data_IF_108370286898
#
_entry.id   IF_108370286898
#
_cell.length_a   1.000
_cell.length_b   1.000
_cell.length_c   1.000
_cell.angle_alpha   90.00
_cell.angle_beta   90.00
_cell.angle_gamma   90.00
#
_symmetry.space_group_name_H-M   'P 1'
#
loop_
_entity.id
_entity.type
_entity.pdbx_description
1 polymer ?
#
# COMPACT_ATOMS: atom_id res chain seq x y z
N UNK A 1 -1.46 5.57 18.19
CA UNK A 1 -1.21 6.00 16.68
C UNK A 1 -1.93 5.32 15.43
N UNK A 2 -2.43 6.05 14.79
CA UNK A 2 -3.19 5.47 13.50
C UNK A 2 -2.28 5.17 12.31
N UNK A 3 -2.35 3.67 11.92
CA UNK A 3 -1.58 2.93 10.85
C UNK A 3 -3.09 2.49 10.07
N UNK A 4 -2.67 3.03 8.66
CA UNK A 4 -2.97 2.64 7.47
C UNK A 4 -2.10 1.36 6.86
N UNK A 5 -2.63 0.43 6.66
CA UNK A 5 -1.90 -1.46 6.38
C UNK A 5 -2.17 -1.30 4.95
N UNK A 6 -1.15 -1.46 4.15
CA UNK A 6 -1.10 -1.99 2.94
C UNK A 6 -1.08 -3.63 2.78
N UNK A 7 -1.47 -4.32 1.99
CA UNK A 7 -1.85 -5.03 1.17
C UNK A 7 -0.57 -6.21 1.82
N UNK A 8 0.49 -5.87 1.45
CA UNK A 8 1.87 -6.29 1.85
C UNK A 8 2.05 -6.65 2.75
N UNK A 9 1.73 -5.69 4.30
CA UNK A 9 1.99 -6.11 5.75
C UNK A 9 1.42 -7.12 6.03
N UNK A 10 -0.52 -7.56 5.64
CA UNK A 10 -1.25 -8.50 5.91
C UNK A 10 -0.58 -9.71 5.36
N UNK A 11 -0.41 -9.46 4.04
CA UNK A 11 0.03 -10.81 3.45
C UNK A 11 1.44 -11.74 4.67
N UNK A 12 2.65 -10.78 5.03
CA UNK A 12 3.50 -11.26 5.75
C UNK A 12 2.65 -11.42 6.88
N UNK A 13 2.35 -11.05 7.93
CA UNK A 13 1.47 -11.06 8.84
C UNK A 13 1.32 -12.72 8.75
N UNK A 14 0.07 -12.67 7.83
CA UNK A 14 -0.67 -14.09 7.84
C UNK A 14 0.32 -15.50 7.35
N UNK A 15 1.51 -15.00 6.37
CA UNK A 15 2.10 -15.88 6.32
C UNK A 15 3.65 -16.49 7.21
N UNK A 16 3.89 -15.72 8.49
CA UNK A 16 4.30 -15.55 9.42
C UNK A 16 5.97 -15.33 9.31
N UNK A 17 6.02 -14.71 7.54
CA UNK A 17 7.32 -14.34 7.21
C UNK A 17 8.35 -13.55 7.78
N UNK A 18 9.81 -14.20 7.66
CA UNK A 18 10.82 -13.01 8.73
C UNK A 18 10.74 -11.54 8.74
N UNK A 19 10.37 -11.15 7.61
CA UNK A 19 9.89 -9.96 7.57
C UNK A 19 8.98 -9.66 8.68
N UNK A 20 7.70 -9.96 7.97
CA UNK A 20 6.59 -9.94 8.93
C UNK A 20 7.03 -9.98 10.52
N UNK A 21 7.63 -10.86 11.13
CA UNK A 21 7.99 -10.94 12.32
C UNK A 21 8.91 -10.21 12.70
N UNK A 22 9.71 -9.10 11.83
CA UNK A 22 10.89 -8.10 12.23
C UNK A 22 10.33 -6.97 12.34
N UNK A 23 9.35 -6.75 11.56
CA UNK A 23 8.14 -5.70 11.39
C UNK A 23 7.31 -5.33 12.75
N UNK A 24 6.43 -6.89 12.82
CA UNK A 24 5.77 -7.09 14.54
C UNK A 24 6.73 -6.35 15.54
N UNK A 25 8.22 -6.85 15.88
CA UNK A 25 9.28 -6.81 16.85
C UNK A 25 9.33 -5.12 16.61
N UNK A 26 9.65 -4.76 15.83
CA UNK A 26 9.78 -2.80 15.52
C UNK A 26 8.84 -2.36 15.92
N UNK A 27 7.41 -2.58 14.96
CA UNK A 27 6.51 -1.68 15.28
C UNK A 27 5.42 -2.04 16.30
N UNK A 28 5.17 -3.06 16.49
CA UNK A 28 4.25 -3.96 17.57
C UNK A 28 3.37 -3.44 16.97
N UNK A 29 2.73 -4.07 15.81
CA UNK A 29 1.22 -3.00 15.26
C UNK A 29 0.11 -3.97 15.59
N UNK A 30 0.20 -5.16 16.09
CA UNK A 30 -0.84 -6.24 16.75
C UNK A 30 -0.87 -6.25 18.38
N UNK A 31 0.17 -5.13 19.06
CA UNK A 31 -0.22 -5.01 20.45
C UNK A 31 -1.21 -4.60 21.32
N UNK A 32 -2.18 -4.37 20.02
CA UNK A 32 -3.38 -3.45 20.56
C UNK A 32 -3.45 -2.24 21.08
N UNK A 33 -2.04 -1.67 20.58
CA UNK A 33 -1.68 0.02 21.11
C UNK A 33 -1.79 0.96 20.19
N UNK A 34 -2.34 0.45 19.37
CA UNK A 34 -2.67 1.21 17.68
C UNK A 34 -3.73 1.08 17.09
N UNK A 35 -4.26 1.90 16.48
CA UNK A 35 -5.83 1.63 15.57
C UNK A 35 -5.10 1.53 14.11
N UNK A 36 -5.23 0.30 13.67
CA UNK A 36 -5.16 -0.29 12.89
C UNK A 36 -6.01 -0.16 11.53
N UNK A 37 -6.11 0.41 10.23
CA UNK A 37 -6.98 0.91 9.60
C UNK A 37 -6.51 -0.04 7.94
N UNK A 38 -7.32 -0.47 7.15
CA UNK A 38 -7.09 -0.70 5.90
C UNK A 38 -8.41 -0.04 5.07
N UNK A 39 -7.93 0.21 3.79
CA UNK A 39 -8.85 0.22 2.97
C UNK A 39 -9.83 -0.82 1.99
N UNK A 40 -10.79 -0.84 1.78
CA UNK A 40 -11.34 -1.42 1.09
C UNK A 40 -10.52 -2.23 -0.21
N UNK A 41 -9.94 -1.52 -1.27
CA UNK A 41 -9.28 -1.87 -2.02
C UNK A 41 -8.37 -2.98 -1.42
N UNK A 42 -7.64 -2.75 -0.22
CA UNK A 42 -6.86 -3.57 0.44
C UNK A 42 -7.43 -4.71 0.82
N UNK A 43 -8.55 -4.51 1.62
CA UNK A 43 -9.22 -5.88 2.06
C UNK A 43 -9.68 -6.60 0.14
N UNK A 44 -10.03 -6.15 -0.77
CA UNK A 44 -10.20 -6.94 -2.25
C UNK A 44 -8.99 -7.39 -1.93
N UNK A 45 -7.85 -6.66 -2.47
CA UNK A 45 -6.42 -7.34 -2.86
C UNK A 45 -6.09 -8.60 -2.00
N UNK A 46 -6.43 -8.47 -0.94
CA UNK A 46 -5.84 -9.64 0.17
C UNK A 46 -6.66 -10.62 0.12
N UNK A 47 -8.12 -10.73 -0.20
CA UNK A 47 -8.97 -11.86 -0.56
C UNK A 47 -8.57 -12.05 -1.39
N UNK A 48 -8.44 -11.44 -2.94
CA UNK A 48 -8.01 -12.06 -4.42
C UNK A 48 -6.38 -12.84 -3.98
N UNK A 49 -5.92 -12.65 -3.90
CA UNK A 49 -4.74 -13.06 -2.97
C UNK A 49 -4.29 -14.58 -2.38
N UNK A 50 -5.57 -14.58 -1.31
CA UNK A 50 -5.45 -15.69 -0.38
C UNK A 50 -6.62 -16.65 -1.37
N UNK A 51 -7.30 -16.27 -2.48
CA UNK A 51 -7.67 -17.51 -3.60
C UNK A 51 -7.08 -17.88 -4.26
N UNK A 52 -6.27 -16.81 -5.93
CA UNK A 52 -4.88 -17.53 -6.06
C UNK A 52 -4.36 -18.07 -5.68
N UNK A 53 -4.08 -17.73 -4.30
CA UNK A 53 -2.99 -18.85 -3.29
C UNK A 53 -3.48 -19.96 -2.67
N UNK A 54 -4.70 -20.16 -3.16
CA UNK A 54 -5.48 -21.58 -2.79
C UNK A 54 -5.03 -21.95 -1.58
N UNK A 55 -5.66 -20.76 -0.52
CA UNK A 55 -5.33 -20.94 1.04
C UNK A 55 -6.46 -21.65 1.72
N UNK A 56 -6.05 -23.16 2.30
CA UNK A 56 -6.80 -23.47 3.25
C UNK A 56 -7.47 -22.88 4.01
N UNK A 57 -8.71 -23.65 4.75
CA UNK A 57 -9.15 -23.11 5.45
C UNK A 57 -8.62 -22.38 6.88
N UNK A 58 -7.33 -23.02 7.78
CA UNK A 58 -7.01 -22.60 8.95
C UNK A 58 -6.20 -20.99 8.21
N UNK A 59 -6.28 -20.99 7.30
CA UNK A 59 -5.62 -19.80 6.59
C UNK A 59 -6.53 -18.72 6.38
N UNK A 60 -7.42 -18.78 5.84
CA UNK A 60 -8.86 -18.06 5.36
C UNK A 60 -9.40 -17.73 6.78
N UNK A 61 -9.33 -18.49 8.20
CA UNK A 61 -9.90 -18.33 9.27
C UNK A 61 -8.85 -17.24 9.78
N UNK A 62 -7.97 -17.33 9.83
CA UNK A 62 -6.90 -16.47 10.21
C UNK A 62 -7.03 -14.82 9.73
N UNK A 63 -7.09 -15.35 8.60
CA UNK A 63 -7.26 -13.70 7.46
C UNK A 63 -8.55 -12.85 7.84
N UNK A 64 -9.66 -13.88 7.84
CA UNK A 64 -10.96 -12.88 8.29
C UNK A 64 -11.20 -13.03 9.51
N UNK A 65 -10.60 -13.41 10.61
CA UNK A 65 -10.00 -12.95 11.93
C UNK A 65 -9.06 -11.75 11.65
N UNK A 66 -8.73 -11.76 11.53
CA UNK A 66 -7.82 -10.36 11.60
C UNK A 66 -8.36 -9.50 10.61
N UNK A 67 -9.47 -9.74 9.54
CA UNK A 67 -9.62 -8.46 8.39
C UNK A 67 -10.59 -7.48 9.48
N UNK A 68 -11.55 -8.83 10.63
CA UNK A 68 -12.71 -8.63 11.28
C UNK A 68 -11.93 -7.53 12.41
N UNK A 69 -10.59 -7.82 13.26
CA UNK A 69 -10.38 -6.57 14.22
C UNK A 69 -9.72 -5.24 13.85
N UNK A 70 -9.85 -4.85 12.03
CA UNK A 70 -9.33 -4.14 11.52
C UNK A 70 -10.13 -2.90 11.19
N UNK A 71 -9.85 -1.46 11.05
CA UNK A 71 -11.29 -0.70 10.38
C UNK A 71 -10.99 -0.54 9.11
N UNK A 72 -12.05 -1.14 8.58
CA UNK A 72 -12.10 -0.84 7.21
C UNK A 72 -12.51 0.09 6.69
N UNK A 73 -11.91 1.39 5.56
CA UNK A 73 -12.29 2.89 5.57
C UNK A 73 -12.45 2.30 3.77
N UNK A 74 -13.51 2.65 3.34
CA UNK A 74 -14.63 2.82 2.30
C UNK A 74 -13.69 3.56 1.22
N UNK A 75 -13.61 3.64 -0.22
CA UNK A 75 -12.79 4.10 -0.96
C UNK A 75 -14.22 4.73 -1.75
N UNK A 76 -15.12 5.95 -1.28
CA UNK A 76 -16.02 6.18 -1.98
C UNK A 76 -15.68 7.29 -2.98
N UNK A 77 -16.10 7.56 -4.46
CA UNK A 77 -15.80 8.05 -4.98
C UNK A 77 -16.10 10.10 -4.63
N UNK A 78 -15.44 9.94 -3.68
CA UNK A 78 -15.43 11.47 -3.29
C UNK A 78 -14.47 12.25 -3.50
N UNK A 79 -14.52 13.74 -4.20
CA UNK A 79 -13.57 14.93 -4.81
C UNK A 79 -12.03 14.71 -4.14
N UNK A 80 -12.30 14.66 -2.80
CA UNK A 80 -10.83 14.70 -2.15
C UNK A 80 -9.89 13.59 -2.44
N UNK A 81 -10.36 12.59 -2.28
CA UNK A 81 -9.66 11.36 -2.47
C UNK A 81 -9.35 10.95 -3.68
N UNK A 82 -10.17 10.80 -4.91
CA UNK A 82 -9.84 11.24 -6.03
C UNK A 82 -8.91 11.90 -6.68
N UNK A 83 -9.28 13.31 -6.15
CA UNK A 83 -8.46 14.23 -6.99
C UNK A 83 -6.66 14.32 -6.19
N UNK A 84 -7.11 14.08 -5.16
CA UNK A 84 -5.55 13.37 -4.38
C UNK A 84 -4.65 12.41 -5.41
N UNK A 85 -5.58 11.51 -5.83
CA UNK A 85 -5.13 10.27 -6.35
C UNK A 85 -5.13 10.46 -7.86
N UNK A 86 -5.86 11.49 -8.56
CA UNK A 86 -5.26 12.08 -9.60
C UNK A 86 -3.93 12.76 -10.14
N UNK A 87 -4.07 13.21 -8.83
CA UNK A 87 -2.44 14.15 -8.64
C UNK A 87 -1.06 13.70 -8.36
N UNK A 88 -1.48 12.30 -7.67
CA UNK A 88 -0.25 11.16 -7.74
C UNK A 88 0.04 10.54 -8.62
N UNK A 89 -1.39 10.34 -9.76
CA UNK A 89 -1.13 9.72 -11.10
C UNK A 89 -0.52 10.63 -11.89
N UNK A 90 -0.77 11.76 -12.13
CA UNK A 90 -0.18 12.75 -12.94
C UNK A 90 1.16 13.24 -12.91
N UNK A 91 1.43 13.10 -11.56
CA UNK A 91 2.36 13.07 -10.96
C UNK A 91 3.62 11.65 -11.26
N UNK A 92 3.28 10.56 -11.33
CA UNK A 92 3.85 9.29 -11.14
C UNK A 92 4.28 9.41 -13.07
N UNK A 93 3.23 9.32 -13.85
CA UNK A 93 3.17 9.51 -15.22
C UNK A 93 4.33 10.84 -15.57
N UNK A 94 5.01 11.72 -14.98
CA UNK A 94 5.76 12.75 -15.22
C UNK A 94 4.81 14.18 -15.61
N UNK A 95 3.52 13.97 -16.17
CA UNK A 95 2.84 15.12 -16.23
C UNK A 95 2.47 16.09 -15.55
N UNK A 96 2.54 16.25 -14.23
CA UNK A 96 2.01 17.28 -13.52
C UNK A 96 2.55 18.91 -13.77
N UNK A 97 2.00 19.61 -14.34
CA UNK A 97 2.76 20.81 -14.29
C UNK A 97 3.23 21.37 -13.83
N UNK A 98 2.60 21.65 -12.09
CA UNK A 98 3.65 21.99 -11.31
C UNK A 98 4.35 21.57 -10.56
N UNK A 99 4.69 20.65 -10.29
CA UNK A 99 5.75 19.85 -10.25
C UNK A 99 6.69 19.02 -11.56
N UNK A 100 6.60 19.81 -13.05
CA UNK A 100 7.73 19.54 -13.86
C UNK A 100 9.23 19.61 -13.81
N UNK A 101 10.26 19.64 -14.19
CA UNK A 101 11.45 19.73 -13.53
C UNK A 101 11.46 21.21 -14.54
N UNK A 102 12.08 22.35 -13.79
CA UNK A 102 12.62 23.59 -14.27
C UNK A 102 13.85 22.67 -14.92
N UNK A 103 13.98 23.15 -16.81
CA UNK A 103 14.79 22.36 -18.12
C UNK A 103 16.36 21.85 -17.06
N UNK A 104 16.32 20.63 -17.14
CA UNK A 104 17.36 20.17 -16.73
C UNK A 104 17.21 19.12 -15.88
N UNK A 105 16.57 18.47 -14.71
CA UNK A 105 16.84 17.40 -13.44
C UNK A 105 15.30 16.83 -13.69
N UNK A 106 15.33 15.70 -13.82
CA UNK A 106 14.34 14.96 -13.97
C UNK A 106 13.84 14.83 -11.99
N UNK A 107 12.87 15.03 -11.73
CA UNK A 107 12.39 15.05 -10.21
C UNK A 107 13.07 13.43 -9.28
N UNK A 108 13.60 13.28 -8.40
CA UNK A 108 14.57 12.44 -7.98
C UNK A 108 13.58 11.33 -7.73
N UNK A 109 11.93 11.69 -7.17
CA UNK A 109 10.69 10.96 -6.96
C UNK A 109 10.77 10.01 -8.39
N UNK A 110 10.50 10.64 -9.30
CA UNK A 110 10.28 10.11 -10.61
C UNK A 110 10.89 8.88 -10.91
N UNK A 111 12.49 9.56 -10.76
CA UNK A 111 13.22 8.12 -11.30
C UNK A 111 13.46 6.55 -10.53
N UNK A 112 12.84 6.96 -8.72
CA UNK A 112 12.75 6.05 -7.77
C UNK A 112 11.31 5.56 -8.00
N UNK A 113 9.98 5.57 -8.47
CA UNK A 113 8.89 5.15 -8.69
C UNK A 113 8.79 4.13 -9.89
N UNK A 114 9.77 4.81 -10.99
CA UNK A 114 9.80 4.07 -12.35
C UNK A 114 10.79 3.27 -12.18
N UNK A 115 11.62 3.26 -11.62
CA UNK A 115 13.06 2.16 -11.55
C UNK A 115 14.13 2.76 -13.00
N UNK A 116 13.76 4.06 -12.96
CA UNK A 116 14.53 4.65 -14.11
C UNK A 116 15.80 5.20 -13.86
N UNK A 117 17.34 4.95 -14.30
CA UNK A 117 18.65 5.07 -13.99
C UNK A 117 18.20 6.90 -14.36
N UNK A 118 19.10 7.40 -13.26
CA UNK A 118 19.50 8.83 -13.40
C UNK A 118 19.93 9.15 -14.65
N UNK A 119 20.51 9.00 -15.45
CA UNK A 119 20.93 8.55 -16.75
C UNK A 119 20.22 7.97 -17.83
N UNK A 120 19.12 8.44 -18.09
CA UNK A 120 17.82 8.07 -18.80
C UNK A 120 17.74 9.32 -19.48
N UNK A 121 18.60 9.98 -20.65
CA UNK A 121 18.14 11.45 -21.68
C UNK A 121 17.09 10.90 -22.00
N UNK A 122 15.76 11.38 -22.06
CA UNK A 122 14.58 11.27 -22.43
C UNK A 122 14.61 12.05 -24.18
N UNK A 123 14.39 10.88 -25.08
CA UNK A 123 14.40 11.00 -26.62
C UNK A 123 12.56 11.13 -26.97
#
# INVERSE_FOLDING_TARGET
>A
MDYLLDTNILIHRIRLSAIGQKTEQQFQLFSGNHNLIISAVTKGEILSFAKQSAWGLSKMDKLMNLLDALACVPVDGASPLMDAYADIETYSQGKHLQYLPQQGEAPALCLLFFGLRPDATFV
#
